data_IF_133983825155
#
_entry.id   IF_133983825155
#
_cell.length_a   1.000
_cell.length_b   1.000
_cell.length_c   1.000
_cell.angle_alpha   90.00
_cell.angle_beta   90.00
_cell.angle_gamma   90.00
#
_symmetry.space_group_name_H-M   'P 1'
#
loop_
_entity.id
_entity.type
_entity.pdbx_description
1 polymer ?
#
# COMPACT_ATOMS: atom_id res chain seq x y z
N UNK A 1 -12.90 -5.07 13.55
CA UNK A 1 -13.47 -7.23 14.26
C UNK A 1 -13.94 -7.78 13.69
N UNK A 2 -13.42 -8.74 13.37
CA UNK A 2 -14.05 -9.87 12.26
C UNK A 2 -14.99 -11.15 13.35
N UNK A 3 -16.08 -11.49 13.09
CA UNK A 3 -16.82 -12.84 13.62
C UNK A 3 -16.63 -13.85 12.42
N UNK A 4 -16.53 -15.30 12.91
CA UNK A 4 -16.58 -16.23 11.93
C UNK A 4 -17.66 -17.04 13.20
N UNK A 5 -18.74 -18.03 12.24
CA UNK A 5 -19.46 -19.11 12.95
C UNK A 5 -18.98 -20.40 12.97
N UNK A 6 -19.11 -21.23 13.61
CA UNK A 6 -18.54 -22.54 13.35
C UNK A 6 -20.01 -23.24 12.67
N UNK A 7 -20.07 -23.68 11.05
CA UNK A 7 -20.63 -24.69 10.20
C UNK A 7 -20.55 -25.88 11.03
N UNK A 8 -19.29 -26.23 11.13
CA UNK A 8 -19.28 -27.68 11.06
C UNK A 8 -18.29 -27.99 12.30
N UNK A 9 -18.54 -28.85 13.39
CA UNK A 9 -17.84 -29.31 14.52
C UNK A 9 -16.35 -30.18 14.41
N UNK A 10 -15.33 -29.86 14.30
CA UNK A 10 -14.56 -31.22 14.48
C UNK A 10 -14.58 -32.58 14.64
N UNK A 11 -14.63 -33.38 14.35
CA UNK A 11 -15.03 -35.35 14.84
C UNK A 11 -13.64 -35.85 14.47
N UNK A 12 -13.82 -37.08 14.90
CA UNK A 12 -12.92 -37.73 14.43
C UNK A 12 -11.34 -37.75 14.66
N UNK A 13 -10.94 -36.85 15.88
CA UNK A 13 -9.80 -36.19 15.78
C UNK A 13 -9.67 -35.14 14.68
N UNK A 14 -9.90 -34.90 13.87
CA UNK A 14 -10.29 -33.13 13.26
C UNK A 14 -9.52 -31.77 13.69
N UNK A 15 -8.66 -31.18 13.56
CA UNK A 15 -8.24 -30.04 13.59
C UNK A 15 -8.90 -29.27 14.47
N UNK A 16 -9.02 -28.36 15.63
CA UNK A 16 -10.11 -27.58 15.87
C UNK A 16 -9.72 -26.03 14.59
N UNK A 17 -11.16 -25.61 14.99
CA UNK A 17 -11.50 -24.27 14.24
C UNK A 17 -10.20 -23.45 14.66
N UNK A 18 -10.20 -22.55 13.84
CA UNK A 18 -9.28 -20.96 13.91
C UNK A 18 -10.26 -20.20 14.77
N UNK A 19 -9.68 -19.15 15.60
CA UNK A 19 -10.44 -18.45 16.63
C UNK A 19 -11.31 -17.75 15.65
N UNK A 20 -13.06 -17.89 16.41
CA UNK A 20 -14.20 -17.24 15.89
C UNK A 20 -13.79 -15.66 16.19
N UNK A 21 -13.41 -15.25 16.95
CA UNK A 21 -13.26 -13.42 17.46
C UNK A 21 -11.78 -13.42 16.50
N UNK A 22 -11.46 -12.15 15.93
CA UNK A 22 -10.20 -11.24 15.47
C UNK A 22 -10.45 -10.23 15.66
N UNK A 23 -9.54 -9.56 16.82
CA UNK A 23 -9.67 -8.20 17.06
C UNK A 23 -8.59 -7.40 16.41
N UNK A 24 -8.47 -6.76 15.63
CA UNK A 24 -6.70 -5.87 15.17
C UNK A 24 -7.42 -4.55 16.08
N UNK A 25 -6.30 -3.86 16.43
CA UNK A 25 -6.44 -2.85 16.82
C UNK A 25 -6.23 -1.54 15.46
N UNK A 26 -7.26 -1.01 15.50
CA UNK A 26 -7.10 0.08 14.50
C UNK A 26 -6.29 1.49 15.04
N UNK A 27 -5.36 1.78 14.53
CA UNK A 27 -4.72 2.86 14.93
C UNK A 27 -4.81 3.85 14.42
N UNK A 28 -5.49 4.68 15.12
CA UNK A 28 -6.51 6.20 14.22
C UNK A 28 -5.07 6.99 14.90
N UNK A 29 -5.12 8.08 13.75
CA UNK A 29 -3.61 9.18 13.32
C UNK A 29 -4.72 10.60 13.54
N UNK A 30 -5.18 10.68 15.10
CA UNK A 30 -5.67 12.12 14.86
C UNK A 30 -4.69 12.37 16.03
N UNK A 31 -4.93 14.26 16.22
CA UNK A 31 -4.17 14.95 17.06
C UNK A 31 -5.25 15.00 18.30
N UNK A 32 -4.98 15.11 19.36
CA UNK A 32 -5.32 16.08 20.70
C UNK A 32 -6.70 16.05 20.40
N UNK A 33 -6.68 16.94 19.41
CA UNK A 33 -7.87 18.11 18.82
C UNK A 33 -8.49 17.26 17.87
N UNK A 34 -8.43 16.53 17.44
CA UNK A 34 -8.96 15.14 16.82
C UNK A 34 -8.83 15.46 15.11
N UNK A 35 -7.41 16.35 14.57
CA UNK A 35 -7.12 16.09 13.57
C UNK A 35 -6.87 15.40 12.70
N UNK A 36 -6.80 14.51 11.73
CA UNK A 36 -5.93 13.91 10.90
C UNK A 36 -4.64 14.08 10.89
N UNK A 37 -3.63 13.10 11.40
CA UNK A 37 -1.81 13.24 11.12
C UNK A 37 -1.78 12.13 10.74
N UNK A 38 -2.17 11.31 10.02
CA UNK A 38 -2.33 9.87 9.36
C UNK A 38 -0.75 9.74 8.18
N UNK A 39 -1.36 11.40 7.57
CA UNK A 39 -0.43 12.03 6.11
C UNK A 39 1.42 11.17 6.72
N UNK A 40 1.43 11.76 7.73
CA UNK A 40 2.94 11.72 8.23
C UNK A 40 3.89 10.36 8.99
N UNK A 41 2.95 9.79 9.15
CA UNK A 41 2.87 8.99 10.34
C UNK A 41 2.50 6.99 9.81
N UNK A 42 1.57 6.94 8.76
CA UNK A 42 1.39 5.74 8.14
C UNK A 42 2.01 5.61 7.50
N UNK A 43 2.40 4.09 7.26
CA UNK A 43 3.63 3.81 6.08
C UNK A 43 2.87 3.97 4.93
N UNK A 44 4.02 3.74 3.68
CA UNK A 44 2.53 3.65 2.51
C UNK A 44 2.24 2.50 2.28
N UNK A 45 1.28 1.87 2.20
CA UNK A 45 1.07 0.88 1.41
C UNK A 45 1.07 0.71 -0.17
N UNK A 46 2.13 -0.28 -0.70
CA UNK A 46 2.03 -0.34 -2.02
C UNK A 46 2.04 -1.87 -2.58
N UNK A 47 1.59 -1.72 -4.38
CA UNK A 47 1.52 -3.46 -4.86
C UNK A 47 2.14 -3.01 -6.25
N UNK A 48 2.49 -3.79 -6.91
CA UNK A 48 3.06 -3.67 -8.19
C UNK A 48 1.87 -3.03 -9.14
N UNK A 49 2.67 -1.99 -9.88
CA UNK A 49 1.39 -1.24 -11.00
C UNK A 49 0.84 -2.10 -11.95
N UNK A 50 1.26 -3.45 -12.16
CA UNK A 50 0.51 -4.79 -12.50
C UNK A 50 -0.79 -4.56 -12.45
N UNK A 51 -1.37 -4.71 -11.15
CA UNK A 51 -2.70 -4.29 -10.17
C UNK A 51 -3.34 -2.86 -10.70
N UNK A 52 -3.08 -2.19 -11.51
CA UNK A 52 -3.47 -0.76 -12.01
C UNK A 52 -4.42 -1.00 -12.75
N UNK A 53 -4.66 -1.82 -13.74
CA UNK A 53 -5.42 -2.62 -14.77
C UNK A 53 -6.41 -3.07 -14.44
N UNK A 54 -6.21 -3.86 -13.46
CA UNK A 54 -7.45 -4.18 -12.83
C UNK A 54 -8.24 -3.57 -11.57
N UNK A 55 -7.48 -2.41 -11.07
CA UNK A 55 -8.36 -1.42 -10.48
C UNK A 55 -9.06 -0.51 -11.16
N UNK A 56 -8.31 -0.08 -12.33
CA UNK A 56 -9.53 1.01 -13.32
C UNK A 56 -10.53 -0.10 -13.64
N UNK A 57 -10.32 -1.47 -14.20
CA UNK A 57 -11.47 -2.15 -14.65
C UNK A 57 -12.40 -2.48 -13.40
N UNK A 58 -12.57 -2.55 -12.03
CA UNK A 58 -13.06 -2.63 -10.85
C UNK A 58 -14.14 -1.33 -10.50
N UNK A 59 -13.04 -0.03 -10.64
CA UNK A 59 -13.34 1.04 -10.70
C UNK A 59 -14.49 1.41 -11.51
N UNK A 60 -14.38 1.24 -12.95
CA UNK A 60 -15.20 1.00 -14.40
C UNK A 60 -16.55 0.34 -14.19
N UNK A 61 -16.80 0.05 -13.00
CA UNK A 61 -18.42 -0.68 -12.68
C UNK A 61 -19.66 0.59 -13.01
N UNK A 62 -20.43 0.23 -14.08
CA UNK A 62 -21.11 0.91 -15.08
C UNK A 62 -21.72 2.45 -14.13
N UNK A 63 -21.78 2.48 -12.84
CA UNK A 63 -22.51 3.80 -11.72
C UNK A 63 -21.38 4.45 -11.98
N UNK A 64 -19.89 4.49 -11.99
CA UNK A 64 -18.69 5.33 -12.12
C UNK A 64 -17.86 5.08 -13.58
N UNK A 65 -18.92 5.04 -14.90
CA UNK A 65 -17.94 5.62 -16.13
C UNK A 65 -17.80 7.11 -16.32
N UNK A 66 -17.36 7.91 -15.59
CA UNK A 66 -16.69 9.14 -15.96
C UNK A 66 -15.42 8.92 -16.25
N UNK A 67 -14.92 8.99 -17.35
CA UNK A 67 -13.79 9.57 -18.25
C UNK A 67 -13.65 10.36 -17.79
N UNK A 68 -13.30 11.22 -16.43
CA UNK A 68 -12.80 12.11 -16.02
C UNK A 68 -11.51 11.73 -15.93
N UNK A 69 -10.40 12.35 -16.50
CA UNK A 69 -8.99 12.40 -15.63
C UNK A 69 -8.91 12.72 -14.74
N UNK A 70 -9.00 11.63 -13.77
CA UNK A 70 -8.99 11.60 -12.31
C UNK A 70 -7.81 12.00 -12.01
N UNK A 71 -7.39 12.98 -11.69
CA UNK A 71 -5.81 13.97 -11.53
C UNK A 71 -4.98 12.93 -11.05
N UNK A 72 -4.08 11.74 -10.99
CA UNK A 72 -3.61 11.04 -10.74
C UNK A 72 -2.01 11.65 -11.01
N UNK A 73 -0.96 11.16 -9.70
CA UNK A 73 0.68 12.23 -9.83
C UNK A 73 0.89 11.07 -9.05
N UNK A 74 2.31 10.55 -9.70
CA UNK A 74 3.55 10.09 -9.29
C UNK A 74 4.21 10.55 -8.16
N UNK A 75 4.94 9.72 -7.49
CA UNK A 75 5.95 10.33 -6.51
C UNK A 75 7.44 9.06 -6.75
N UNK A 76 8.15 10.00 -7.06
CA UNK A 76 9.56 8.92 -6.75
C UNK A 76 9.97 8.91 -5.41
N UNK A 77 10.40 7.72 -4.70
CA UNK A 77 10.98 7.56 -3.89
C UNK A 77 12.58 6.95 -4.19
N UNK A 78 13.71 7.27 -3.40
CA UNK A 78 14.94 6.27 -2.91
C UNK A 78 14.69 5.29 -1.64
N UNK A 79 14.35 3.90 -2.24
CA UNK A 79 15.07 3.20 -1.50
C UNK A 79 16.16 3.42 -0.18
N UNK A 80 15.68 3.56 1.31
CA UNK A 80 16.95 3.59 1.94
C UNK A 80 17.13 2.26 2.65
N UNK A 81 16.34 1.36 3.33
CA UNK A 81 16.20 0.14 3.81
C UNK A 81 14.90 -0.54 3.24
N UNK A 82 15.16 -2.28 3.25
CA UNK A 82 14.10 -3.27 3.39
C UNK A 82 14.59 -4.60 4.43
N UNK A 83 13.12 -5.11 4.39
CA UNK A 83 13.29 -6.28 5.27
C UNK A 83 14.13 -7.48 4.78
N UNK A 84 14.82 -8.11 5.19
CA UNK A 84 14.91 -9.44 4.62
C UNK A 84 13.88 -10.70 3.69
N UNK A 85 12.43 -10.24 4.54
CA UNK A 85 11.21 -10.85 4.35
C UNK A 85 11.02 -10.38 2.51
N UNK A 86 11.68 -9.47 2.31
CA UNK A 86 11.26 -8.92 0.33
C UNK A 86 11.73 -10.11 -0.27
N UNK A 87 12.89 -10.56 0.24
CA UNK A 87 13.95 -11.04 -0.65
C UNK A 87 13.64 -12.90 -0.98
N UNK A 88 12.84 -13.34 0.86
CA UNK A 88 11.90 -14.67 1.14
C UNK A 88 11.01 -14.97 0.10
N UNK A 89 10.16 -14.07 -0.27
CA UNK A 89 8.71 -14.37 -0.83
C UNK A 89 8.86 -14.59 -2.45
N UNK A 90 8.53 -15.95 -2.52
CA UNK A 90 7.93 -17.20 -3.65
C UNK A 90 7.24 -17.23 -4.05
N UNK A 91 5.70 -16.52 -3.57
CA UNK A 91 4.83 -16.59 -4.17
C UNK A 91 4.20 -15.52 -5.26
N UNK A 92 3.90 -16.69 -6.37
CA UNK A 92 3.91 -15.92 -7.82
C UNK A 92 3.15 -14.02 -7.81
N UNK A 93 2.07 -13.97 -7.10
CA UNK A 93 1.13 -12.80 -6.84
C UNK A 93 2.17 -11.91 -5.78
N UNK A 94 3.29 -12.42 -5.18
CA UNK A 94 4.43 -11.07 -4.21
C UNK A 94 5.60 -11.35 -4.60
N UNK A 95 5.89 -12.12 -5.90
CA UNK A 95 7.43 -12.23 -6.52
C UNK A 95 7.88 -10.87 -6.79
N UNK A 96 7.16 -9.77 -6.88
CA UNK A 96 7.71 -8.54 -7.21
C UNK A 96 7.95 -7.91 -6.11
N UNK A 97 8.18 -8.12 -4.75
CA UNK A 97 9.33 -7.48 -3.56
C UNK A 97 10.50 -7.85 -3.99
N UNK A 98 10.60 -9.43 -4.52
CA UNK A 98 12.07 -9.78 -4.55
C UNK A 98 12.99 -8.27 -5.21
N UNK A 99 12.15 -7.78 -6.76
CA UNK A 99 13.19 -6.73 -7.55
C UNK A 99 13.34 -5.42 -6.67
N UNK A 100 12.69 -5.03 -4.99
CA UNK A 100 13.06 -4.24 -4.38
C UNK A 100 14.59 -4.25 -3.64
N UNK A 101 15.24 -3.35 -4.18
CA UNK A 101 16.80 -2.83 -3.67
C UNK A 101 16.58 -1.76 -3.09
N UNK A 102 17.68 -1.79 -1.91
CA UNK A 102 18.18 -0.24 -1.47
C UNK A 102 19.00 0.52 -1.91
N UNK A 103 18.94 1.50 -1.73
CA UNK A 103 19.53 3.00 -3.13
C UNK A 103 18.26 2.68 -4.11
N UNK A 104 18.18 2.33 -5.15
CA UNK A 104 17.20 2.39 -6.56
C UNK A 104 15.89 3.84 -5.66
N UNK A 105 15.95 4.50 -6.92
CA UNK A 105 14.55 4.90 -7.37
C UNK A 105 13.52 4.18 -7.44
N UNK A 106 12.27 4.68 -7.15
CA UNK A 106 11.03 3.51 -7.25
C UNK A 106 10.10 4.37 -7.34
N UNK A 107 9.16 4.57 -8.38
CA UNK A 107 7.57 5.18 -8.69
C UNK A 107 6.66 4.54 -8.18
N UNK A 108 5.94 5.57 -7.33
CA UNK A 108 4.56 4.95 -6.87
C UNK A 108 3.65 5.97 -7.35
N UNK A 109 2.47 5.23 -8.42
CA UNK A 109 1.75 6.26 -8.64
C UNK A 109 0.35 6.40 -7.68
N UNK A 110 -0.24 7.75 -7.24
CA UNK A 110 -1.45 7.93 -6.99
C UNK A 110 -2.59 7.97 -7.64
N UNK A 111 -3.46 6.97 -8.04
CA UNK A 111 -4.38 7.02 -8.64
C UNK A 111 -5.36 6.91 -7.75
N UNK A 112 -6.66 6.85 -8.13
CA UNK A 112 -8.49 6.07 -7.51
C UNK A 112 -8.48 4.57 -7.33
N UNK A 113 -8.50 4.05 -6.45
CA UNK A 113 -9.40 4.57 -5.37
C UNK A 113 -8.50 4.46 -3.77
N UNK A 114 -7.00 4.71 -3.88
CA UNK A 114 -6.47 5.12 -3.23
C UNK A 114 -6.06 6.43 -2.62
N UNK A 115 -6.60 7.33 -3.66
CA UNK A 115 -6.59 8.84 -3.03
C UNK A 115 -7.74 9.48 -2.25
N UNK A 116 -7.48 10.18 -1.24
CA UNK A 116 -8.71 10.29 -0.29
C UNK A 116 -9.38 11.55 -0.97
N UNK A 117 -10.54 11.34 -0.86
CA UNK A 117 -11.34 12.63 -1.62
C UNK A 117 -11.29 14.18 -1.37
N UNK A 118 -10.86 14.25 0.26
CA UNK A 118 -10.36 15.80 0.27
C UNK A 118 -9.59 16.79 -0.66
N UNK A 119 -8.52 16.11 -0.56
CA UNK A 119 -7.40 16.42 -0.94
C UNK A 119 -6.42 15.88 -2.32
N UNK A 120 -7.28 14.73 -2.54
CA UNK A 120 -6.83 14.32 -3.85
C UNK A 120 -4.99 13.48 -3.50
N UNK A 121 -5.28 13.16 -2.12
CA UNK A 121 -3.59 12.58 -1.66
C UNK A 121 -3.98 11.57 -1.48
N UNK A 122 -2.99 10.44 -1.71
CA UNK A 122 -2.33 9.01 -0.84
C UNK A 122 -1.74 8.82 -0.13
N UNK A 123 -1.74 8.10 1.35
CA UNK A 123 -1.29 7.72 2.50
C UNK A 123 -0.42 7.37 2.39
N UNK A 124 0.99 8.43 3.29
CA UNK A 124 2.36 8.06 2.79
C UNK A 124 3.11 8.13 1.83
N UNK A 125 1.86 9.49 1.18
CA UNK A 125 3.27 10.07 -0.19
C UNK A 125 4.12 11.28 0.30
N UNK A 126 4.06 11.53 1.50
CA UNK A 126 5.23 12.19 1.80
C UNK A 126 5.11 13.68 1.67
N UNK A 127 3.70 14.21 1.84
CA UNK A 127 3.85 15.38 1.59
C UNK A 127 4.88 16.50 2.30
N UNK A 128 4.85 16.64 3.94
CA UNK A 128 5.52 17.54 4.27
C UNK A 128 6.79 17.00 4.58
N UNK A 129 7.50 15.87 3.52
CA UNK A 129 8.80 15.42 3.58
C UNK A 129 10.03 16.20 2.72
N UNK A 130 11.09 17.35 3.84
CA UNK A 130 11.72 17.95 3.15
C UNK A 130 12.90 17.58 2.51
N UNK A 131 12.97 16.22 1.74
CA UNK A 131 13.50 15.35 1.48
C UNK A 131 14.87 14.45 2.11
N UNK A 132 14.87 15.25 3.22
CA UNK A 132 15.69 14.48 4.42
C UNK A 132 14.50 13.56 5.18
N UNK A 133 13.62 13.78 5.00
CA UNK A 133 12.54 13.04 6.29
C UNK A 133 12.44 11.52 6.01
N UNK A 134 12.95 10.63 6.52
CA UNK A 134 12.82 9.06 6.15
C UNK A 134 10.99 8.64 6.17
N UNK A 135 10.49 7.95 5.18
CA UNK A 135 9.31 7.80 5.51
C UNK A 135 9.10 6.07 5.24
N UNK A 136 8.33 5.42 5.97
CA UNK A 136 8.05 4.18 5.88
C UNK A 136 7.16 3.65 5.14
N UNK A 137 7.17 2.51 4.39
CA UNK A 137 6.90 1.48 3.15
C UNK A 137 6.56 0.42 3.67
N UNK A 138 5.39 0.03 3.43
CA UNK A 138 5.06 -1.64 3.32
C UNK A 138 4.57 -2.53 2.50
N UNK A 139 4.40 -3.63 2.02
CA UNK A 139 4.29 -4.41 0.87
C UNK A 139 2.84 -4.94 0.85
N UNK A 140 2.05 -4.52 0.29
CA UNK A 140 0.37 -5.40 0.48
C UNK A 140 0.45 -6.81 -0.27
N UNK A 141 0.03 -7.41 0.47
CA UNK A 141 0.00 -9.21 0.95
C UNK A 141 1.75 -9.59 1.41
N UNK A 142 2.12 -9.06 2.09
CA UNK A 142 3.48 -9.74 2.62
C UNK A 142 3.97 -8.28 3.95
N UNK A 143 2.96 -8.18 5.01
CA UNK A 143 3.41 -7.47 5.95
C UNK A 143 4.81 -7.43 6.25
N UNK A 144 5.75 -8.63 6.63
CA UNK A 144 6.94 -8.39 6.70
C UNK A 144 7.88 -7.68 5.48
N UNK A 145 7.17 -7.67 4.42
CA UNK A 145 8.38 -7.39 3.59
C UNK A 145 7.57 -5.47 3.38
N UNK A 146 8.80 -4.92 4.12
CA UNK A 146 8.37 -3.50 4.62
C UNK A 146 9.93 -2.78 4.74
N UNK A 147 9.95 -1.45 4.46
CA UNK A 147 11.49 -0.94 4.81
C UNK A 147 10.71 0.98 4.67
N UNK A 148 12.03 1.12 4.36
CA UNK A 148 12.25 3.06 4.51
C UNK A 148 12.84 3.50 3.06
N UNK A 149 12.27 4.46 2.44
CA UNK A 149 12.41 5.56 1.70
C UNK A 149 12.18 6.76 1.71
N UNK A 150 13.00 7.60 0.75
CA UNK A 150 13.02 9.03 0.76
C UNK A 150 12.27 9.78 0.01
N UNK A 151 11.67 10.22 0.06
CA UNK A 151 10.86 11.30 -1.23
C UNK A 151 12.06 12.04 -2.06
N UNK A 152 12.28 12.04 -3.61
CA UNK A 152 12.67 12.51 -4.42
C UNK A 152 12.31 13.69 -4.83
N UNK A 153 10.87 13.34 -5.55
CA UNK A 153 10.23 14.05 -5.73
C UNK A 153 8.44 13.79 -6.63
N UNK A 154 7.60 14.95 -6.72
CA UNK A 154 6.33 14.40 -6.96
C UNK A 154 6.80 14.83 -8.69
N UNK A 155 5.64 14.14 -9.26
CA UNK A 155 5.37 14.86 -10.67
C UNK A 155 4.34 14.07 -11.44
N UNK A 156 3.65 14.47 -12.55
CA UNK A 156 2.56 14.10 -12.72
C UNK A 156 2.66 12.73 -13.29
N UNK A 157 3.80 12.40 -14.63
CA UNK A 157 3.99 10.88 -14.69
C UNK A 157 5.49 11.16 -14.39
N UNK A 158 6.21 9.71 -14.10
CA UNK A 158 7.07 8.85 -13.74
C UNK A 158 7.72 8.06 -15.01
N UNK A 159 8.73 8.05 -15.05
CA UNK A 159 9.71 7.24 -16.06
C UNK A 159 10.38 6.33 -15.71
N UNK A 160 9.93 5.71 -14.80
CA UNK A 160 10.55 3.98 -13.76
C UNK A 160 10.83 3.17 -14.86
N UNK A 161 11.34 1.90 -14.88
CA UNK A 161 11.23 0.93 -15.10
C UNK A 161 10.04 -0.06 -14.23
N UNK A 162 9.06 -0.83 -15.31
CA UNK A 162 8.23 -1.42 -14.73
C UNK A 162 8.32 -2.53 -12.96
N UNK A 163 9.46 -3.15 -12.99
CA UNK A 163 10.16 -3.79 -11.73
C UNK A 163 10.10 -2.59 -10.67
N UNK A 164 10.00 -1.61 -10.80
CA UNK A 164 10.59 -0.73 -10.04
C UNK A 164 9.13 0.47 -10.04
N UNK A 165 8.18 -0.01 -10.79
CA UNK A 165 6.91 0.77 -10.77
C UNK A 165 5.96 0.37 -10.01
N UNK A 166 5.48 0.92 -8.94
CA UNK A 166 4.53 0.88 -7.86
C UNK A 166 3.27 1.80 -7.95
N UNK A 167 2.14 0.84 -7.22
CA UNK A 167 0.82 2.05 -6.76
C UNK A 167 0.57 2.38 -5.46
N UNK A 168 -0.16 3.25 -4.78
CA UNK A 168 -0.37 3.09 -3.43
C UNK A 168 -1.88 2.15 -3.27
N UNK A 169 -1.82 2.20 -2.31
CA UNK A 169 -3.13 1.33 -2.11
C UNK A 169 -4.01 1.62 -0.76
#
# INVERSE_FOLDING_TARGET
MRRRYVQQEPKNGGEPCPPLEEKAGCLEYVTYEGQNCGHDHVPAFITTFEYSKERKRRAASPLWSSDTEESSYCVEFKTESLSHHCTLENRPYARWMQYIREGYTVCVACQPPAMQSGNHRCSGDGLNADGNKVLHWQAVGNPQCQGTWKKVRQVEECSCPGVHSFIFT
#
